data_IF_193874561721
#
_entry.id   IF_193874561721
#
_cell.length_a   1.000
_cell.length_b   1.000
_cell.length_c   1.000
_cell.angle_alpha   90.00
_cell.angle_beta   90.00
_cell.angle_gamma   90.00
#
_symmetry.space_group_name_H-M   'P 1'
#
loop_
_entity.id
_entity.type
_entity.pdbx_description
1 polymer ?
#
# COMPACT_ATOMS: atom_id res chain seq x y z
N UNK A 1 19.66 9.83 15.15
CA UNK A 1 19.91 11.13 14.77
C UNK A 1 18.64 11.28 13.60
N UNK A 2 17.95 12.07 13.44
CA UNK A 2 16.50 12.38 12.62
C UNK A 2 18.14 12.71 11.13
N UNK A 3 17.19 11.84 9.96
CA UNK A 3 17.65 12.28 8.39
C UNK A 3 17.27 13.30 8.33
N UNK A 4 17.86 14.40 7.41
CA UNK A 4 17.27 15.77 7.29
C UNK A 4 17.42 15.33 5.96
N UNK A 5 16.66 15.42 4.93
CA UNK A 5 16.82 15.55 3.41
C UNK A 5 16.67 17.00 2.77
N UNK A 6 17.89 17.24 2.14
CA UNK A 6 17.32 18.76 1.26
C UNK A 6 17.78 18.16 -0.27
N UNK A 7 16.56 19.31 -0.94
CA UNK A 7 16.94 19.13 -2.27
C UNK A 7 16.94 20.11 -2.63
N UNK A 8 18.26 20.43 -3.41
CA UNK A 8 19.09 21.65 -3.94
C UNK A 8 18.60 21.33 -5.52
N UNK A 9 17.61 22.14 -6.47
CA UNK A 9 17.48 22.23 -7.67
C UNK A 9 19.09 23.14 -8.09
N UNK A 10 20.02 22.24 -8.33
CA UNK A 10 21.38 23.15 -9.24
C UNK A 10 22.15 22.52 -9.90
N UNK A 11 22.65 23.41 -10.69
CA UNK A 11 23.41 22.97 -12.15
C UNK A 11 24.44 22.46 -11.55
N UNK A 12 25.32 21.12 -11.88
CA UNK A 12 26.24 20.15 -12.01
C UNK A 12 27.45 21.06 -11.70
N UNK A 13 27.95 21.99 -12.28
CA UNK A 13 29.14 23.11 -12.25
C UNK A 13 28.99 24.22 -10.85
N UNK A 14 28.24 24.23 -10.41
CA UNK A 14 28.02 24.94 -9.04
C UNK A 14 27.57 24.07 -7.88
N UNK A 15 27.47 22.44 -7.92
CA UNK A 15 27.69 21.63 -6.82
C UNK A 15 28.83 21.44 -6.02
N UNK A 16 29.90 21.62 -6.97
CA UNK A 16 31.17 21.11 -6.06
C UNK A 16 31.38 22.92 -4.99
N UNK A 17 30.71 24.01 -5.30
CA UNK A 17 30.97 24.86 -4.41
C UNK A 17 30.22 24.90 -3.22
N UNK A 18 28.46 24.64 -3.66
CA UNK A 18 27.64 24.55 -2.52
C UNK A 18 27.86 23.23 -1.69
N UNK A 19 28.20 22.07 -2.19
CA UNK A 19 28.93 20.87 -1.45
C UNK A 19 30.02 21.28 -0.21
N UNK A 20 30.87 22.02 -0.79
CA UNK A 20 32.34 22.79 0.46
C UNK A 20 31.59 23.49 1.43
N UNK A 21 30.55 24.52 0.94
CA UNK A 21 29.68 25.43 1.54
C UNK A 21 28.82 25.05 2.52
N UNK A 22 27.87 23.86 2.29
CA UNK A 22 27.25 22.92 3.33
C UNK A 22 28.15 22.37 4.16
N UNK A 23 29.20 21.82 3.90
CA UNK A 23 30.32 20.81 4.71
C UNK A 23 30.97 21.80 5.98
N UNK A 24 31.20 23.14 4.95
CA UNK A 24 31.72 24.09 6.14
C UNK A 24 30.86 24.46 6.90
N UNK A 25 29.20 24.78 7.02
CA UNK A 25 28.23 25.39 7.36
C UNK A 25 27.80 24.19 8.32
N UNK A 26 28.50 22.68 8.17
CA UNK A 26 27.58 21.67 8.80
C UNK A 26 29.14 21.59 10.26
N UNK A 27 30.03 21.66 9.71
CA UNK A 27 31.14 21.85 10.39
C UNK A 27 31.56 23.09 11.64
N UNK A 28 31.00 24.58 11.05
CA UNK A 28 30.58 25.57 12.01
C UNK A 28 29.30 25.42 12.72
N UNK A 29 28.55 24.17 12.43
CA UNK A 29 27.35 24.12 13.58
C UNK A 29 27.36 23.04 14.00
N UNK A 30 28.12 22.44 14.18
CA UNK A 30 28.39 20.83 14.66
C UNK A 30 27.65 19.90 14.22
N UNK A 31 27.24 20.03 13.17
CA UNK A 31 26.26 19.20 12.87
C UNK A 31 26.84 18.03 11.72
N UNK A 32 25.96 17.01 11.93
CA UNK A 32 26.65 15.62 11.22
C UNK A 32 26.85 16.23 9.59
N UNK A 33 27.90 15.81 8.97
CA UNK A 33 28.49 16.05 7.78
C UNK A 33 27.27 14.97 6.40
N UNK A 34 27.32 16.16 5.60
CA UNK A 34 26.07 15.68 4.60
C UNK A 34 26.41 14.65 3.39
N UNK A 35 25.79 13.62 3.23
CA UNK A 35 26.17 13.06 1.87
C UNK A 35 25.51 13.15 0.98
N UNK A 36 26.45 13.85 -0.15
CA UNK A 36 25.66 14.06 -1.38
C UNK A 36 25.55 13.16 -2.39
N UNK A 37 24.84 13.26 -2.77
CA UNK A 37 24.21 12.00 -4.03
C UNK A 37 23.66 12.75 -5.07
N UNK A 38 24.81 12.46 -6.30
CA UNK A 38 24.30 13.47 -7.60
C UNK A 38 24.07 11.67 -8.91
N UNK A 39 23.35 12.12 -9.50
CA UNK A 39 23.11 11.25 -10.72
C UNK A 39 24.12 11.06 -11.92
N UNK A 40 25.07 10.67 -12.49
CA UNK A 40 25.95 10.40 -13.19
C UNK A 40 26.03 10.76 -14.72
N UNK A 41 24.66 11.28 -14.73
CA UNK A 41 24.64 11.88 -16.75
C UNK A 41 25.71 12.62 -17.03
N UNK A 42 26.21 13.72 -16.25
CA UNK A 42 27.52 14.45 -16.75
C UNK A 42 28.17 13.80 -17.11
N UNK A 43 28.74 12.48 -16.86
CA UNK A 43 30.21 11.29 -17.31
C UNK A 43 29.59 10.94 -19.05
N UNK A 44 28.22 11.28 -19.62
CA UNK A 44 27.98 10.91 -20.77
C UNK A 44 28.13 11.86 -21.40
N UNK A 45 28.95 13.51 -21.58
CA UNK A 45 29.33 14.48 -22.52
C UNK A 45 30.75 14.61 -22.26
N UNK A 46 31.28 14.22 -20.76
CA UNK A 46 32.67 14.10 -20.79
C UNK A 46 33.35 12.76 -21.71
N UNK A 47 33.03 11.49 -21.29
CA UNK A 47 33.72 10.78 -21.75
C UNK A 47 33.39 10.28 -23.26
N UNK A 48 32.86 10.58 -24.05
CA UNK A 48 32.27 11.27 -25.48
C UNK A 48 34.10 12.15 -26.34
N UNK A 49 34.07 12.86 -25.29
CA UNK A 49 34.97 14.12 -25.37
C UNK A 49 36.27 13.53 -25.39
N UNK A 50 36.74 12.70 -24.56
CA UNK A 50 38.03 11.73 -23.93
C UNK A 50 38.09 10.37 -24.75
N UNK A 51 37.34 9.60 -25.45
CA UNK A 51 37.63 8.32 -26.18
C UNK A 51 37.86 7.35 -24.76
N UNK A 52 37.49 7.41 -23.54
CA UNK A 52 37.62 6.65 -22.14
C UNK A 52 36.29 5.81 -22.13
N UNK A 53 36.10 4.64 -21.78
CA UNK A 53 35.17 3.94 -21.41
C UNK A 53 35.27 3.83 -19.90
N UNK A 54 33.64 4.74 -19.46
CA UNK A 54 34.23 4.74 -17.45
C UNK A 54 33.84 3.26 -17.40
N UNK A 55 34.67 2.97 -16.23
CA UNK A 55 34.31 1.34 -15.25
C UNK A 55 33.09 2.25 -15.13
N UNK A 56 31.45 1.23 -14.91
CA UNK A 56 30.32 2.04 -14.52
C UNK A 56 29.89 0.96 -13.14
N UNK A 57 31.01 -0.13 -12.49
CA UNK A 57 30.19 -1.07 -11.72
C UNK A 57 30.74 -0.07 -10.01
N UNK A 58 31.65 0.84 -10.24
CA UNK A 58 31.99 1.42 -8.67
C UNK A 58 31.71 2.64 -8.47
N UNK A 59 31.09 3.04 -7.31
CA UNK A 59 30.40 4.00 -6.72
C UNK A 59 32.59 5.15 -6.71
N UNK A 60 31.71 6.39 -7.32
CA UNK A 60 33.11 7.37 -7.30
C UNK A 60 33.40 8.40 -6.27
N UNK A 61 33.85 8.26 -5.42
CA UNK A 61 34.02 9.49 -4.45
C UNK A 61 34.82 10.99 -5.28
N UNK A 62 34.24 11.61 -5.70
CA UNK A 62 35.10 12.80 -5.82
C UNK A 62 35.21 14.07 -5.03
N UNK A 63 36.20 14.37 -4.33
CA UNK A 63 36.48 15.28 -3.25
C UNK A 63 35.36 14.41 -2.15
N UNK A 64 34.67 15.50 -1.49
CA UNK A 64 33.75 14.49 -0.64
C UNK A 64 32.43 14.56 -0.91
N UNK A 65 32.07 14.64 -2.88
CA UNK A 65 30.75 14.01 -2.93
C UNK A 65 30.75 12.82 -3.70
N UNK A 66 29.67 12.08 -3.73
CA UNK A 66 29.61 10.62 -3.92
C UNK A 66 28.67 10.89 -5.35
N UNK A 67 29.57 10.02 -6.13
CA UNK A 67 29.10 10.18 -7.57
C UNK A 67 28.06 8.78 -7.53
N UNK A 68 26.99 8.65 -7.96
CA UNK A 68 26.45 7.50 -8.15
C UNK A 68 25.74 7.66 -9.87
N UNK A 69 25.95 6.56 -10.43
CA UNK A 69 25.76 6.31 -11.57
C UNK A 69 24.24 5.87 -11.56
N UNK A 70 22.97 6.48 -11.84
CA UNK A 70 21.78 5.88 -12.13
C UNK A 70 21.88 6.07 -13.69
N UNK A 71 22.96 5.04 -14.62
CA UNK A 71 22.27 4.64 -15.82
C UNK A 71 21.35 3.00 -15.80
N UNK A 72 20.47 2.71 -16.65
CA UNK A 72 20.17 1.53 -16.31
C UNK A 72 21.08 0.51 -16.40
N UNK A 73 21.92 0.51 -15.71
CA UNK A 73 23.09 -0.69 -16.03
C UNK A 73 23.85 -0.25 -14.25
N UNK A 74 23.56 0.59 -13.35
CA UNK A 74 23.75 0.83 -12.03
C UNK A 74 22.81 0.61 -11.00
N UNK A 75 22.58 -0.48 -10.14
CA UNK A 75 21.20 -1.08 -9.48
C UNK A 75 21.22 -0.24 -8.39
N UNK A 76 20.20 0.23 -8.26
CA UNK A 76 19.35 0.94 -6.80
C UNK A 76 19.58 0.00 -5.55
N UNK A 77 19.99 -1.30 -5.70
CA UNK A 77 20.23 -2.37 -4.70
C UNK A 77 22.07 -1.84 -4.40
N UNK A 78 22.76 -1.30 -5.38
CA UNK A 78 24.32 -0.91 -4.73
C UNK A 78 24.06 0.43 -3.81
N UNK A 79 23.11 1.23 -4.29
CA UNK A 79 23.43 2.15 -3.44
C UNK A 79 22.36 1.83 -2.25
N UNK A 80 21.79 1.40 -2.00
CA UNK A 80 21.03 0.74 -0.41
C UNK A 80 21.76 -0.10 0.19
N UNK A 81 22.60 -1.28 -0.55
CA UNK A 81 23.73 -1.27 0.33
C UNK A 81 24.52 -0.69 0.82
N UNK A 82 25.06 0.52 -0.03
CA UNK A 82 26.38 1.79 0.66
C UNK A 82 25.55 2.63 1.67
N UNK A 83 24.06 3.04 1.19
CA UNK A 83 23.67 3.42 2.62
C UNK A 83 23.42 2.35 3.96
N UNK A 84 22.94 1.51 4.04
CA UNK A 84 23.01 0.30 4.78
C UNK A 84 24.42 0.16 5.80
N UNK A 85 25.71 0.55 4.57
CA UNK A 85 26.97 0.72 5.51
C UNK A 85 27.19 2.19 6.03
N UNK A 86 27.05 3.21 5.19
CA UNK A 86 27.40 4.02 5.52
C UNK A 86 26.66 4.86 6.64
N UNK A 87 25.41 4.41 6.95
CA UNK A 87 24.59 4.79 7.84
C UNK A 87 24.36 6.33 8.19
N UNK A 88 24.51 7.44 6.76
CA UNK A 88 24.28 8.78 7.16
C UNK A 88 23.44 9.23 7.95
N UNK A 89 23.54 10.28 8.61
CA UNK A 89 22.46 11.38 9.67
C UNK A 89 22.21 11.97 8.25
N UNK A 90 22.38 12.45 7.24
CA UNK A 90 21.95 13.74 6.30
C UNK A 90 22.58 13.72 4.93
N UNK A 91 21.38 13.71 3.98
CA UNK A 91 21.29 13.16 2.79
C UNK A 91 21.04 14.13 2.22
N UNK A 92 21.46 14.43 0.82
CA UNK A 92 20.98 15.70 0.36
C UNK A 92 20.99 15.31 -1.70
N UNK A 93 20.05 15.60 -1.80
CA UNK A 93 19.48 15.13 -3.32
C UNK A 93 19.58 16.44 -4.16
N UNK A 94 20.51 16.70 -5.95
CA UNK A 94 20.62 18.01 -6.58
C UNK A 94 19.46 17.23 -7.42
N UNK A 95 18.91 16.36 -8.15
CA UNK A 95 17.82 16.32 -8.93
C UNK A 95 16.53 15.89 -8.45
N UNK A 96 15.41 16.84 -9.13
CA UNK A 96 14.11 16.82 -8.83
C UNK A 96 13.46 15.76 -10.06
N UNK A 97 12.55 14.62 -10.11
CA UNK A 97 12.00 14.32 -9.04
C UNK A 97 13.36 13.75 -7.81
N UNK A 98 12.42 13.91 -6.40
CA UNK A 98 13.01 13.74 -5.35
C UNK A 98 13.32 12.13 -5.45
N UNK A 99 14.40 11.65 -6.11
CA UNK A 99 14.66 9.92 -6.25
C UNK A 99 15.43 9.66 -5.25
N UNK A 100 16.09 10.58 -4.16
CA UNK A 100 16.44 9.67 -2.98
C UNK A 100 15.71 9.35 -1.99
N UNK A 101 14.48 9.79 -2.16
CA UNK A 101 13.54 9.26 -1.40
C UNK A 101 12.76 7.86 -1.67
N UNK A 102 12.80 7.70 -3.22
CA UNK A 102 12.42 6.04 -3.71
C UNK A 102 13.36 5.32 -2.89
N UNK A 103 15.30 5.56 -2.04
CA UNK A 103 15.58 4.62 -1.39
C UNK A 103 14.90 4.69 -0.43
N UNK A 104 14.71 2.97 -0.45
CA UNK A 104 14.24 2.03 1.11
C UNK A 104 14.51 2.82 2.22
N UNK A 105 15.93 2.51 2.18
CA UNK A 105 17.22 3.21 3.76
C UNK A 105 16.43 4.67 3.77
N UNK A 106 16.19 5.70 2.90
CA UNK A 106 16.06 6.80 2.91
C UNK A 106 14.35 6.55 3.97
N UNK A 107 13.35 6.12 2.93
CA UNK A 107 12.71 6.26 3.51
C UNK A 107 11.80 5.59 5.11
N UNK A 108 13.00 4.73 5.21
CA UNK A 108 12.88 3.66 6.22
C UNK A 108 13.28 4.60 7.77
N UNK A 109 14.07 5.64 7.63
CA UNK A 109 14.49 6.59 8.43
C UNK A 109 14.05 7.61 8.53
N UNK A 110 13.30 8.50 7.61
CA UNK A 110 12.46 9.22 7.94
C UNK A 110 11.11 8.82 8.70
N UNK A 111 10.39 8.22 8.20
CA UNK A 111 9.58 7.63 8.87
C UNK A 111 9.28 7.11 10.43
N UNK A 112 10.74 6.67 11.18
CA UNK A 112 10.30 6.47 12.31
C UNK A 112 10.25 7.54 13.19
N UNK A 113 10.36 8.57 13.09
CA UNK A 113 10.28 9.66 13.73
C UNK A 113 8.90 10.45 13.91
N UNK A 114 7.99 10.28 12.64
CA UNK A 114 6.78 11.00 12.81
C UNK A 114 5.58 10.57 14.12
N UNK A 115 6.02 8.87 14.82
CA UNK A 115 5.03 8.36 15.81
C UNK A 115 4.97 8.57 17.32
N UNK A 116 5.42 10.38 17.64
CA UNK A 116 5.51 10.27 18.84
C UNK A 116 4.07 11.46 19.15
N UNK A 117 3.01 10.61 19.52
CA UNK A 117 1.66 11.56 19.59
C UNK A 117 0.57 9.91 19.66
N UNK A 118 0.33 9.55 20.97
CA UNK A 118 -0.90 8.95 20.95
C UNK A 118 -2.07 9.49 21.38
N UNK A 119 -3.30 9.42 20.42
CA UNK A 119 -4.38 9.90 20.67
C UNK A 119 -4.99 8.83 19.91
N UNK A 120 -6.29 8.14 20.73
CA UNK A 120 -7.13 7.26 20.20
C UNK A 120 -7.98 8.46 19.29
N UNK A 121 -8.07 8.72 18.19
CA UNK A 121 -8.75 9.56 17.02
C UNK A 121 -9.98 8.90 16.94
N UNK A 122 -10.98 8.96 17.79
CA UNK A 122 -12.48 9.12 16.71
C UNK A 122 -12.51 9.71 15.74
N UNK A 123 -12.84 8.48 14.45
CA UNK A 123 -12.89 8.75 13.37
C UNK A 123 -14.40 9.28 12.73
N UNK A 124 -14.40 10.50 12.71
CA UNK A 124 -15.80 11.56 12.69
C UNK A 124 -15.63 11.39 11.09
N UNK A 125 -16.98 10.63 10.56
CA UNK A 125 -17.26 10.37 8.70
C UNK A 125 -18.48 11.70 8.74
N UNK A 126 -17.76 12.18 7.95
CA UNK A 126 -18.69 14.30 8.00
C UNK A 126 -19.04 13.75 6.20
N UNK A 127 -20.08 12.95 5.95
CA UNK A 127 -20.61 13.49 4.35
C UNK A 127 -21.56 14.90 4.64
N UNK A 128 -21.55 15.36 3.24
CA UNK A 128 -22.69 16.80 3.15
C UNK A 128 -23.79 15.94 2.59
N UNK A 129 -24.67 16.77 3.16
CA UNK A 129 -26.36 16.82 3.08
C UNK A 129 -26.51 16.38 1.60
N UNK A 130 -25.71 16.60 0.32
CA UNK A 130 -25.83 16.42 -0.98
C UNK A 130 -25.46 14.71 -0.79
N UNK A 131 -24.39 14.34 -0.68
CA UNK A 131 -23.51 12.75 -0.43
C UNK A 131 -24.51 12.08 0.28
N UNK A 132 -25.30 12.64 1.30
CA UNK A 132 -26.47 11.57 1.68
C UNK A 132 -27.71 11.54 1.18
N UNK A 133 -28.08 12.63 0.13
CA UNK A 133 -29.31 11.79 -0.50
C UNK A 133 -29.13 11.40 -1.81
N UNK A 134 -27.83 11.30 -2.32
CA UNK A 134 -27.39 10.76 -3.16
C UNK A 134 -27.38 8.86 -2.95
N UNK A 135 -26.71 8.68 -1.52
CA UNK A 135 -26.55 7.65 -1.04
C UNK A 135 -27.95 6.95 -0.79
N UNK A 136 -28.74 8.04 -0.03
CA UNK A 136 -30.40 7.06 -0.17
C UNK A 136 -30.91 6.82 -0.99
N UNK A 137 -30.93 7.74 -2.25
CA UNK A 137 -31.33 7.72 -3.47
C UNK A 137 -31.09 6.27 -4.20
N UNK A 138 -29.83 5.93 -4.13
CA UNK A 138 -29.34 5.02 -4.68
C UNK A 138 -29.05 3.78 -3.67
N UNK A 139 -29.46 3.27 -2.87
CA UNK A 139 -30.06 2.67 -2.09
C UNK A 139 -31.49 2.19 -2.18
N UNK A 140 -32.77 2.98 -2.33
CA UNK A 140 -33.67 3.36 -2.68
C UNK A 140 -33.77 2.85 -3.81
N UNK A 141 -33.38 2.69 -4.63
CA UNK A 141 -33.18 2.42 -6.34
C UNK A 141 -32.33 1.07 -6.74
N UNK A 142 -32.10 -0.22 -5.30
CA UNK A 142 -31.75 -0.93 -5.79
C UNK A 142 -32.69 -2.19 -6.46
N UNK A 143 -32.40 -2.69 -7.88
CA UNK A 143 -33.08 -3.58 -8.46
C UNK A 143 -33.78 -4.56 -7.66
N UNK A 144 -35.32 -4.75 -8.23
CA UNK A 144 -35.86 -6.09 -7.27
C UNK A 144 -34.99 -7.39 -7.92
N UNK A 145 -35.53 -8.15 -7.48
CA UNK A 145 -35.14 -9.64 -7.56
C UNK A 145 -35.55 -9.95 -9.54
N UNK A 146 -34.60 -10.53 -10.12
CA UNK A 146 -35.48 -10.57 -11.46
C UNK A 146 -35.18 -9.50 -12.86
N UNK A 147 -35.14 -8.74 -12.14
CA UNK A 147 -34.46 -7.64 -12.79
C UNK A 147 -33.20 -7.26 -13.57
N UNK A 148 -33.21 -7.01 -14.44
CA UNK A 148 -31.60 -6.57 -14.76
C UNK A 148 -31.08 -5.44 -14.35
N UNK A 149 -29.57 -5.34 -13.59
CA UNK A 149 -29.06 -4.76 -12.66
C UNK A 149 -28.03 -4.26 -13.68
N UNK A 150 -27.74 -2.95 -13.50
CA UNK A 150 -26.88 -2.14 -13.90
C UNK A 150 -25.19 -1.89 -13.65
N UNK A 151 -24.46 -1.69 -14.13
CA UNK A 151 -22.60 -1.48 -13.39
C UNK A 151 -23.39 -0.21 -13.00
N UNK A 152 -22.40 -0.48 -11.75
CA UNK A 152 -22.61 1.27 -11.41
C UNK A 152 -21.50 1.41 -10.60
N UNK A 153 -19.87 0.54 -10.51
CA UNK A 153 -18.79 0.31 -10.12
C UNK A 153 -17.84 -0.18 -11.24
N UNK A 154 -16.92 0.11 -12.29
CA UNK A 154 -16.30 -0.28 -12.99
C UNK A 154 -14.79 0.36 -12.80
N UNK A 155 -13.84 -0.40 -12.84
CA UNK A 155 -12.12 -0.40 -12.81
C UNK A 155 -11.25 -0.97 -13.43
N UNK A 156 -11.20 -0.72 -14.35
CA UNK A 156 -10.93 -1.60 -15.34
C UNK A 156 -11.68 -3.26 -15.78
N UNK A 157 -10.66 -4.28 -16.00
CA UNK A 157 -11.99 -5.06 -15.78
C UNK A 157 -12.78 -5.21 -14.52
N UNK A 158 -12.45 -5.03 -13.82
CA UNK A 158 -13.28 -5.47 -12.34
C UNK A 158 -14.60 -4.43 -11.99
N UNK A 159 -15.85 -5.14 -12.28
CA UNK A 159 -17.12 -4.46 -11.97
C UNK A 159 -18.06 -5.05 -11.04
N UNK A 160 -18.78 -4.40 -10.73
CA UNK A 160 -20.00 -4.47 -9.71
C UNK A 160 -21.42 -3.23 -9.85
N UNK A 161 -22.53 -4.43 -9.39
CA UNK A 161 -23.54 -4.25 -10.64
C UNK A 161 -24.87 -3.23 -9.42
N UNK A 162 -25.66 -2.61 -9.55
CA UNK A 162 -26.24 -1.85 -8.41
C UNK A 162 -27.02 -2.95 -7.50
N UNK A 163 -27.41 -4.28 -7.34
CA UNK A 163 -28.09 -4.99 -6.59
C UNK A 163 -27.07 -5.61 -5.60
N UNK A 164 -26.11 -5.75 -6.35
CA UNK A 164 -25.01 -6.53 -5.35
C UNK A 164 -24.13 -5.72 -4.90
N UNK A 165 -23.70 -4.14 -5.07
CA UNK A 165 -23.28 -3.03 -4.36
C UNK A 165 -24.02 -2.14 -3.45
N UNK A 166 -25.93 -2.11 -3.78
CA UNK A 166 -26.47 -1.60 -2.77
C UNK A 166 -27.26 -2.64 -2.07
N UNK A 167 -26.92 -3.58 -2.20
CA UNK A 167 -27.02 -4.67 -1.04
C UNK A 167 -25.99 -4.34 -0.44
N UNK A 168 -24.94 -4.69 -0.61
CA UNK A 168 -23.73 -4.80 0.60
C UNK A 168 -23.58 -3.40 0.86
N UNK A 169 -23.97 -2.10 0.61
CA UNK A 169 -23.51 -1.11 1.01
C UNK A 169 -24.89 -0.32 1.96
N UNK A 170 -26.19 -0.96 1.84
CA UNK A 170 -27.13 -0.61 2.58
C UNK A 170 -27.10 -0.95 3.60
N UNK A 171 -27.70 -0.59 4.81
CA UNK A 171 -28.03 -1.04 5.90
C UNK A 171 -29.20 -1.67 6.40
N UNK A 172 -29.17 -3.49 5.54
CA UNK A 172 -30.43 -4.13 5.55
C UNK A 172 -29.56 -5.18 5.74
N UNK A 173 -28.78 -6.11 6.66
CA UNK A 173 -28.30 -6.74 7.40
C UNK A 173 -27.53 -7.98 6.51
N UNK A 174 -26.90 -7.52 5.41
CA UNK A 174 -26.30 -8.25 4.26
C UNK A 174 -24.64 -8.47 5.11
N UNK A 175 -24.25 -9.08 4.48
CA UNK A 175 -22.46 -9.27 4.73
C UNK A 175 -22.10 -8.29 3.46
N UNK A 176 -20.87 -8.10 3.15
CA UNK A 176 -20.25 -7.31 2.38
C UNK A 176 -19.94 -8.47 1.38
N UNK A 177 -20.33 -8.12 -0.16
CA UNK A 177 -19.84 -9.08 -1.14
C UNK A 177 -18.60 -8.85 -1.45
N UNK A 178 -17.75 -10.07 -1.20
CA UNK A 178 -17.05 -10.71 -2.10
C UNK A 178 -16.58 -9.36 -3.74
N UNK A 179 -17.49 -9.00 -4.64
CA UNK A 179 -17.48 -8.45 -5.39
C UNK A 179 -17.34 -7.14 -5.47
N UNK A 180 -17.44 -6.29 -4.18
CA UNK A 180 -17.00 -4.99 -3.54
C UNK A 180 -16.07 -5.14 -2.49
N UNK A 181 -15.86 -5.97 -2.24
CA UNK A 181 -14.32 -5.97 -1.14
C UNK A 181 -13.39 -6.12 -1.98
N UNK A 182 -13.32 -6.79 -3.30
CA UNK A 182 -12.12 -7.16 -4.16
C UNK A 182 -12.00 -5.76 -5.02
N UNK A 183 -13.96 -4.95 -5.29
CA UNK A 183 -13.50 -3.88 -5.91
C UNK A 183 -12.73 -2.27 -5.17
N UNK A 184 -13.19 -2.23 -3.63
CA UNK A 184 -12.38 -1.69 -2.74
C UNK A 184 -10.73 -1.89 -2.70
N UNK A 185 -10.43 -3.24 -2.80
CA UNK A 185 -8.96 -3.15 -2.97
C UNK A 185 -8.31 -3.02 -4.32
N UNK A 186 -9.12 -3.28 -5.10
CA UNK A 186 -8.76 -2.36 -6.74
C UNK A 186 -8.51 -0.94 -6.69
N UNK A 187 -9.62 -0.22 -6.12
CA UNK A 187 -9.79 0.89 -6.08
C UNK A 187 -8.75 1.65 -5.41
N UNK A 188 -8.41 1.08 -4.13
CA UNK A 188 -7.01 1.28 -3.07
C UNK A 188 -5.61 1.61 -4.08
N UNK A 189 -5.47 0.22 -4.78
CA UNK A 189 -4.32 0.15 -5.61
C UNK A 189 -3.86 1.23 -6.58
N UNK A 190 -5.67 1.46 -7.63
CA UNK A 190 -5.01 1.98 -8.53
C UNK A 190 -4.30 4.21 -7.99
N UNK A 191 -4.70 4.24 -7.07
CA UNK A 191 -4.44 5.37 -6.48
C UNK A 191 -2.77 5.62 -5.38
N UNK A 192 -2.39 4.40 -5.95
CA UNK A 192 -0.32 4.50 -5.02
C UNK A 192 0.30 4.50 -5.63
N UNK A 193 0.32 5.61 -6.53
CA UNK A 193 1.39 6.43 -7.57
C UNK A 193 2.11 7.05 -6.61
N UNK A 194 2.10 7.75 -5.84
CA UNK A 194 2.82 8.67 -4.85
C UNK A 194 2.55 8.34 -3.20
N UNK A 195 1.74 6.70 -3.06
CA UNK A 195 1.73 6.50 -2.21
C UNK A 195 3.07 6.15 -1.14
N UNK A 196 3.24 6.70 -0.17
CA UNK A 196 4.18 6.65 1.33
C UNK A 196 4.80 5.26 1.88
N UNK A 197 3.31 4.26 1.49
CA UNK A 197 2.93 3.07 1.74
C UNK A 197 2.60 2.30 0.83
N UNK A 198 3.53 1.36 0.54
CA UNK A 198 2.83 0.54 -0.63
C UNK A 198 2.25 -0.61 -0.17
N UNK A 199 1.21 -0.92 -0.67
CA UNK A 199 -0.15 -1.76 0.13
C UNK A 199 -0.30 -2.76 -1.24
N UNK A 200 -0.32 -3.80 -1.61
CA UNK A 200 -1.40 -4.59 -2.63
C UNK A 200 -2.62 -5.15 -1.68
N UNK A 201 -3.21 -5.38 -2.49
CA UNK A 201 -4.75 -6.04 -1.91
C UNK A 201 -5.15 -7.15 -2.84
N UNK A 202 -4.94 -8.80 -2.32
CA UNK A 202 -5.23 -9.82 -3.34
C UNK A 202 -6.62 -10.14 -2.94
N UNK A 203 -6.93 -10.25 -4.28
CA UNK A 203 -8.47 -10.91 -4.52
C UNK A 203 -8.95 -11.68 -3.50
N UNK A 204 -10.11 -11.67 -3.14
CA UNK A 204 -10.59 -12.52 -1.85
C UNK A 204 -10.78 -14.09 -2.34
N UNK A 205 -10.95 -14.12 -3.63
CA UNK A 205 -11.13 -15.60 -4.53
C UNK A 205 -9.44 -16.45 -4.03
N UNK A 206 -8.35 -15.48 -3.73
CA UNK A 206 -7.03 -16.05 -3.82
C UNK A 206 -7.19 -16.38 -2.22
N UNK A 207 -7.46 -15.20 -1.17
CA UNK A 207 -8.03 -15.65 -0.15
C UNK A 207 -8.76 -17.23 0.06
N UNK A 208 -9.69 -17.38 -0.82
CA UNK A 208 -10.16 -18.88 -0.74
C UNK A 208 -8.83 -19.78 -0.69
N UNK A 209 -8.57 -19.43 -1.80
CA UNK A 209 -7.47 -20.49 -2.01
C UNK A 209 -6.83 -21.17 -1.31
N UNK A 210 -5.93 -19.91 -0.16
CA UNK A 210 -5.33 -20.17 1.18
C UNK A 210 -6.11 -20.91 2.45
N UNK A 211 -7.06 -20.54 2.29
CA UNK A 211 -8.31 -21.13 3.29
C UNK A 211 -8.12 -22.83 2.93
N UNK A 212 -8.04 -23.19 1.75
CA UNK A 212 -7.60 -24.83 1.26
C UNK A 212 -6.96 -24.96 1.82
N UNK A 213 -7.24 -27.19 2.13
CA UNK A 213 -6.15 -27.91 2.23
C UNK A 213 -5.34 -27.85 1.37
N UNK A 214 -3.57 -27.85 1.81
CA UNK A 214 -2.60 -28.14 1.05
C UNK A 214 -2.55 -29.32 0.11
N UNK A 215 -2.36 -29.97 -1.17
CA UNK A 215 -1.74 -29.22 -2.10
C UNK A 215 -2.59 -29.62 -2.90
N UNK A 216 -3.89 -28.79 -3.62
CA UNK A 216 -4.31 -29.02 -4.97
C UNK A 216 -3.89 -27.84 -5.80
N UNK A 217 -2.54 -28.72 -6.37
CA UNK A 217 -1.44 -27.67 -7.18
C UNK A 217 -1.93 -27.24 -8.19
N UNK A 218 -3.03 -26.10 -8.39
CA UNK A 218 -2.65 -25.08 -9.26
C UNK A 218 -1.96 -24.23 -8.27
N UNK A 219 -0.81 -24.00 -9.08
CA UNK A 219 0.17 -23.05 -7.82
C UNK A 219 -0.29 -21.91 -7.01
N UNK A 220 -0.83 -21.65 -6.37
CA UNK A 220 -1.45 -20.13 -5.78
C UNK A 220 0.19 -19.08 -5.58
N UNK A 221 1.26 -19.86 -5.63
CA UNK A 221 2.53 -19.00 -6.15
C UNK A 221 2.58 -18.35 -7.76
N UNK A 222 1.65 -19.29 -8.71
CA UNK A 222 1.52 -18.56 -9.91
C UNK A 222 0.82 -17.51 -9.52
N UNK A 223 -0.19 -17.43 -9.06
CA UNK A 223 -1.28 -16.22 -8.81
C UNK A 223 -0.48 -15.19 -7.93
N UNK A 224 0.72 -15.27 -7.21
CA UNK A 224 1.08 -14.35 -6.72
C UNK A 224 2.68 -13.70 -7.16
N UNK A 225 3.26 -14.67 -8.28
CA UNK A 225 4.15 -14.19 -9.13
C UNK A 225 3.87 -13.09 -10.17
N UNK A 226 4.91 -12.44 -10.46
CA UNK A 226 5.06 -10.87 -11.63
C UNK A 226 3.76 -11.38 -12.69
N UNK A 227 4.24 -12.05 -13.25
CA UNK A 227 3.39 -12.57 -14.40
C UNK A 227 1.56 -11.93 -14.34
N UNK A 228 1.05 -12.68 -13.20
CA UNK A 228 -0.30 -12.45 -12.68
C UNK A 228 -0.57 -11.48 -11.62
N UNK A 229 0.37 -11.14 -11.08
CA UNK A 229 0.18 -9.32 -10.30
C UNK A 229 0.70 -8.30 -11.09
N UNK A 230 1.25 -8.39 -12.32
CA UNK A 230 2.16 -7.69 -12.93
C UNK A 230 3.34 -6.79 -12.43
N UNK A 231 3.83 -7.14 -11.11
CA UNK A 231 4.67 -6.71 -10.55
C UNK A 231 5.03 -7.67 -9.37
N UNK A 232 6.56 -7.48 -8.86
CA UNK A 232 6.68 -8.08 -7.96
C UNK A 232 6.13 -7.74 -6.59
N UNK A 233 5.45 -8.72 -5.60
CA UNK A 233 4.91 -8.47 -4.38
C UNK A 233 5.86 -8.32 -3.27
N UNK A 234 6.97 -8.60 -3.70
CA UNK A 234 8.51 -8.50 -2.71
C UNK A 234 8.43 -6.83 -2.35
N UNK A 235 7.97 -6.21 -3.90
CA UNK A 235 8.40 -4.98 -3.79
C UNK A 235 7.31 -3.85 -3.22
N UNK A 236 6.71 -4.57 -2.54
CA UNK A 236 5.19 -3.79 -1.31
C UNK A 236 5.62 -3.94 0.18
N UNK A 237 5.47 -2.80 0.61
CA UNK A 237 5.42 -2.54 2.00
C UNK A 237 4.97 -3.48 2.82
N UNK A 238 3.33 -3.65 2.22
CA UNK A 238 2.11 -4.91 2.89
C UNK A 238 1.97 -5.23 1.72
N UNK A 239 1.38 -6.87 2.03
CA UNK A 239 -0.15 -7.81 1.28
C UNK A 239 -0.78 -7.65 2.05
N UNK A 240 -2.37 -7.22 1.68
CA UNK A 240 -3.34 -7.23 2.66
C UNK A 240 -4.47 -8.18 1.51
N UNK A 241 -4.95 -9.38 2.85
CA UNK A 241 -5.56 -10.50 2.20
C UNK A 241 -7.20 -10.61 2.61
N UNK A 242 -7.87 -10.21 2.50
CA UNK A 242 -9.76 -10.43 2.62
C UNK A 242 -10.12 -11.51 2.93
N UNK A 243 -10.15 -12.13 3.95
CA UNK A 243 -10.83 -13.74 4.38
C UNK A 243 -12.00 -13.21 4.97
N UNK A 244 -13.29 -13.78 4.00
CA UNK A 244 -14.29 -14.50 4.75
C UNK A 244 -14.69 -16.06 5.28
N UNK A 245 -14.57 -16.05 6.52
CA UNK A 245 -14.90 -16.86 7.25
C UNK A 245 -16.32 -16.87 7.92
N UNK A 246 -17.38 -18.23 6.77
CA UNK A 246 -18.71 -17.94 7.21
C UNK A 246 -19.60 -17.46 6.85
N UNK A 247 -19.87 -16.66 7.62
CA UNK A 247 -20.40 -14.48 7.23
C UNK A 247 -19.19 -13.18 7.60
N UNK A 248 -18.18 -13.68 7.82
CA UNK A 248 -17.51 -12.43 9.00
C UNK A 248 -16.09 -12.64 8.19
N UNK A 249 -16.07 -11.03 7.93
CA UNK A 249 -14.60 -10.84 7.13
C UNK A 249 -13.55 -10.40 7.97
N UNK A 250 -12.38 -10.93 8.23
CA UNK A 250 -11.41 -10.59 8.73
C UNK A 250 -10.19 -9.63 7.64
N UNK A 251 -9.19 -9.68 8.09
CA UNK A 251 -8.11 -9.24 7.21
C UNK A 251 -6.53 -9.61 7.68
N UNK A 252 -5.71 -10.71 6.69
CA UNK A 252 -4.59 -10.86 7.13
C UNK A 252 -3.60 -9.79 6.76
N UNK A 253 -3.02 -9.91 6.91
CA UNK A 253 -1.37 -8.82 6.36
C UNK A 253 -0.35 -9.32 6.82
N UNK A 254 0.25 -9.29 5.39
CA UNK A 254 1.77 -9.72 5.67
C UNK A 254 2.60 -8.21 5.62
N UNK A 255 2.58 -8.10 7.00
CA UNK A 255 3.57 -6.66 6.74
C UNK A 255 5.12 -7.01 6.99
N UNK A 256 5.22 -6.73 5.08
CA UNK A 256 7.08 -6.43 4.93
C UNK A 256 8.29 -6.10 5.84
N UNK A 257 7.66 -4.80 6.00
CA UNK A 257 7.90 -3.68 6.81
C UNK A 257 8.28 -3.94 8.01
N UNK A 258 7.40 -4.20 8.85
CA UNK A 258 7.47 -4.52 10.17
C UNK A 258 8.09 -6.03 10.77
N UNK A 259 7.93 -6.78 9.70
CA UNK A 259 8.51 -8.65 9.30
C UNK A 259 7.65 -9.03 10.26
N UNK A 260 6.47 -9.15 10.09
CA UNK A 260 5.19 -9.76 11.02
C UNK A 260 4.02 -9.96 10.07
N UNK A 261 3.59 -11.10 10.21
CA UNK A 261 1.88 -11.19 9.88
C UNK A 261 0.99 -10.50 10.93
N UNK A 262 -0.06 -9.79 10.91
CA UNK A 262 -0.83 -9.37 11.66
C UNK A 262 -2.84 -9.32 11.29
N UNK A 263 -3.71 -10.22 11.83
CA UNK A 263 -4.55 -10.80 11.63
C UNK A 263 -5.76 -9.63 12.67
N UNK A 264 -6.35 -8.62 11.70
CA UNK A 264 -7.34 -7.84 12.06
C UNK A 264 -8.73 -8.37 11.87
N UNK A 265 -9.42 -8.84 13.11
CA UNK A 265 -10.48 -9.15 13.53
C UNK A 265 -11.52 -8.19 14.07
N UNK A 266 -12.56 -8.28 13.19
CA UNK A 266 -13.88 -7.16 13.61
C UNK A 266 -14.43 -7.26 14.94
N UNK A 267 -13.82 -8.86 15.07
CA UNK A 267 -15.23 -9.42 16.03
C UNK A 267 -14.41 -10.25 17.20
N UNK A 268 -13.19 -9.74 17.58
CA UNK A 268 -12.06 -10.44 18.64
C UNK A 268 -11.55 -12.27 17.83
N UNK A 269 -10.74 -12.51 18.52
CA UNK A 269 -10.13 -13.21 18.13
C UNK A 269 -9.91 -14.90 18.69
N UNK A 270 -11.11 -15.69 18.52
CA UNK A 270 -11.52 -16.98 18.47
C UNK A 270 -10.10 -18.10 18.33
N UNK A 271 -10.30 -18.98 19.33
CA UNK A 271 -9.51 -20.10 19.05
C UNK A 271 -9.31 -20.61 17.67
N UNK A 272 -10.78 -20.77 16.86
CA UNK A 272 -10.99 -21.03 15.63
C UNK A 272 -10.41 -20.37 14.67
N UNK A 273 -10.53 -18.93 14.99
CA UNK A 273 -10.06 -17.95 14.07
C UNK A 273 -8.46 -18.04 13.77
N UNK A 274 -8.34 -18.50 15.26
CA UNK A 274 -6.38 -18.23 15.56
C UNK A 274 -5.69 -19.28 14.35
N UNK A 275 -6.45 -20.57 14.79
CA UNK A 275 -5.88 -22.03 14.08
C UNK A 275 -5.92 -21.97 13.11
N UNK A 276 -7.21 -21.00 12.31
CA UNK A 276 -7.68 -21.21 10.70
C UNK A 276 -6.13 -19.94 10.39
N UNK A 277 -5.90 -18.93 11.02
CA UNK A 277 -5.48 -17.81 10.15
C UNK A 277 -3.68 -18.19 10.70
N UNK A 278 -3.47 -19.25 11.72
CA UNK A 278 -2.01 -19.76 11.07
C UNK A 278 -2.04 -21.09 10.44
N UNK A 279 -2.60 -21.76 10.08
CA UNK A 279 -2.88 -22.68 8.50
C UNK A 279 -2.46 -21.70 7.14
N UNK A 280 -3.19 -20.49 7.36
CA UNK A 280 -3.57 -19.60 6.25
C UNK A 280 -1.93 -19.29 6.39
N UNK A 281 -1.12 -18.33 7.14
CA UNK A 281 -0.21 -18.32 7.34
C UNK A 281 1.35 -19.26 6.58
N UNK A 282 0.61 -20.43 7.16
CA UNK A 282 1.72 -21.25 7.15
C UNK A 282 1.33 -21.44 5.15
N UNK A 283 0.57 -22.31 4.35
CA UNK A 283 0.41 -21.42 2.74
C UNK A 283 0.79 -20.55 2.46
N UNK A 284 0.52 -19.03 2.89
CA UNK A 284 1.19 -18.15 2.24
C UNK A 284 2.81 -18.13 2.15
N UNK A 285 3.48 -18.82 3.32
CA UNK A 285 4.51 -18.46 3.30
C UNK A 285 5.36 -19.85 1.97
N UNK A 286 4.43 -20.76 2.19
CA UNK A 286 5.16 -21.63 0.83
C UNK A 286 4.63 -21.50 -0.29
N UNK A 287 3.66 -20.78 -0.14
CA UNK A 287 3.44 -20.33 -1.63
C UNK A 287 4.17 -18.94 -2.36
N UNK A 288 4.54 -18.37 -1.30
CA UNK A 288 5.40 -17.04 -1.44
C UNK A 288 6.86 -17.58 -1.67
N UNK A 289 7.61 -18.59 -0.93
CA UNK A 289 8.72 -19.11 -1.14
C UNK A 289 8.43 -19.43 -2.58
N UNK A 290 7.70 -20.44 -2.67
CA UNK A 290 7.71 -20.71 -4.14
C UNK A 290 7.87 -19.76 -5.28
N UNK A 291 7.00 -18.79 -4.96
CA UNK A 291 7.22 -17.38 -6.28
C UNK A 291 8.26 -17.02 -6.04
N UNK A 292 8.83 -16.53 -5.38
CA UNK A 292 10.16 -15.20 -4.79
C UNK A 292 11.39 -16.65 -4.17
N UNK A 293 12.34 -17.46 -4.91
CA UNK A 293 12.54 -18.32 -4.65
C UNK A 293 14.25 -18.12 -4.00
N UNK A 294 14.63 -16.88 -5.03
CA UNK A 294 15.72 -15.98 -4.50
C UNK A 294 15.53 -15.33 -3.71
N UNK A 295 14.47 -14.41 -2.74
CA UNK A 295 14.37 -13.84 -1.68
C UNK A 295 15.19 -14.12 -0.67
N UNK A 296 16.32 -13.10 -0.67
CA UNK A 296 17.42 -13.84 0.80
C UNK A 296 16.93 -12.40 1.67
N UNK A 297 16.05 -11.19 1.28
CA UNK A 297 16.41 -9.89 2.01
C UNK A 297 14.77 -10.49 3.26
N UNK A 298 13.66 -10.72 2.30
CA UNK A 298 12.64 -11.31 3.57
C UNK A 298 12.32 -12.46 3.81
N UNK A 299 12.76 -12.43 5.16
CA UNK A 299 12.35 -14.24 5.93
C UNK A 299 10.84 -14.10 6.13
N UNK A 300 9.98 -14.29 5.20
CA UNK A 300 8.96 -14.58 5.45
C UNK A 300 8.43 -15.71 6.75
N UNK A 301 9.46 -17.31 6.60
CA UNK A 301 8.90 -18.06 7.24
C UNK A 301 9.40 -17.62 8.59
N UNK A 302 10.28 -16.51 8.93
CA UNK A 302 10.27 -16.02 10.36
C UNK A 302 9.50 -15.02 10.85
N UNK A 303 8.46 -14.60 10.50
CA UNK A 303 7.64 -13.51 10.68
C UNK A 303 6.81 -14.01 11.50
N UNK A 304 6.68 -13.03 12.67
CA UNK A 304 5.84 -13.89 13.69
C UNK A 304 4.33 -13.56 13.50
N UNK A 305 3.10 -14.12 14.00
CA UNK A 305 2.11 -13.65 13.91
C UNK A 305 1.15 -12.93 15.09
N UNK A 306 0.92 -11.64 14.59
CA UNK A 306 0.00 -11.37 15.34
C UNK A 306 -1.24 -10.98 15.56
N UNK A 307 -1.98 -11.19 16.40
CA UNK A 307 -3.68 -10.71 15.90
C UNK A 307 -4.46 -9.82 17.17
N UNK A 308 -5.36 -8.84 16.51
CA UNK A 308 -5.67 -7.40 16.69
C UNK A 308 -7.35 -7.74 16.41
N UNK A 309 -7.89 -7.41 17.81
CA UNK A 309 -9.26 -6.52 17.82
C UNK A 309 -9.72 -5.62 17.01
N UNK A 310 -10.34 -5.27 16.22
CA UNK A 310 -10.36 -3.92 15.60
C UNK A 310 -11.70 -3.29 15.62
N UNK A 311 -12.39 -4.07 15.93
CA UNK A 311 -14.08 -3.35 16.55
C UNK A 311 -14.61 -3.68 17.74
N UNK A 312 -15.45 -2.88 18.85
CA UNK A 312 -16.13 -3.92 19.36
C UNK A 312 -17.90 -3.95 18.83
N UNK A 313 -18.01 -4.48 17.91
CA UNK A 313 -19.20 -5.03 17.31
C UNK A 313 -19.12 -6.41 17.41
N UNK A 314 -20.43 -6.74 18.07
CA UNK A 314 -20.66 -8.23 17.64
C UNK A 314 -21.64 -7.95 16.73
N UNK A 315 -21.75 -7.38 15.16
CA UNK A 315 -22.54 -7.51 13.99
C UNK A 315 -22.10 -8.20 13.10
N UNK A 316 -22.18 -9.08 12.80
CA UNK A 316 -21.25 -10.40 11.87
C UNK A 316 -21.78 -9.28 10.28
N UNK A 317 -22.30 -8.85 10.67
CA UNK A 317 -22.65 -8.17 8.99
C UNK A 317 -22.14 -6.39 8.69
N UNK A 318 -21.36 -6.22 9.59
CA UNK A 318 -20.93 -4.68 9.38
C UNK A 318 -19.27 -5.13 9.63
N UNK A 319 -18.93 -6.74 9.95
CA UNK A 319 -17.63 -7.02 9.79
C UNK A 319 -16.88 -6.64 8.69
N UNK A 320 -17.66 -6.74 7.12
CA UNK A 320 -16.51 -6.71 5.80
C UNK A 320 -16.85 -4.70 5.61
N UNK A 321 -17.50 -3.73 6.19
CA UNK A 321 -17.29 -2.25 6.06
C UNK A 321 -16.30 -2.25 7.32
N UNK A 322 -15.74 -2.63 8.04
CA UNK A 322 -14.92 -2.60 9.03
C UNK A 322 -13.40 -2.84 8.25
N UNK A 323 -13.49 -4.10 7.53
CA UNK A 323 -12.61 -5.17 6.62
C UNK A 323 -11.88 -3.66 5.85
N UNK A 324 -13.24 -3.50 4.81
CA UNK A 324 -13.06 -2.39 4.11
C UNK A 324 -12.79 -0.83 4.04
N UNK A 325 -12.77 -0.80 5.63
CA UNK A 325 -11.94 0.29 6.30
C UNK A 325 -10.85 0.13 6.76
N UNK A 326 -10.71 -1.13 7.24
CA UNK A 326 -8.82 -1.29 7.62
C UNK A 326 -8.35 -1.60 6.40
N UNK A 327 -8.54 -1.41 5.52
CA UNK A 327 -7.63 -1.57 4.03
C UNK A 327 -7.16 -0.52 3.26
N UNK A 328 -8.78 0.34 3.44
CA UNK A 328 -8.38 1.98 2.98
C UNK A 328 -6.98 2.53 4.58
N UNK A 329 -7.42 2.74 5.52
CA UNK A 329 -6.18 3.31 6.70
C UNK A 329 -5.03 2.67 6.80
N UNK A 330 -4.87 1.57 6.81
CA UNK A 330 -4.07 0.54 6.84
C UNK A 330 -2.61 1.23 6.11
N UNK A 331 -1.35 1.29 7.10
CA UNK A 331 -0.27 1.77 6.66
C UNK A 331 1.11 1.14 7.09
N UNK A 332 0.79 0.31 8.36
CA UNK A 332 1.96 -0.82 8.86
C UNK A 332 1.85 -0.48 9.93
N UNK A 333 1.74 1.33 10.59
CA UNK A 333 2.04 1.54 12.19
C UNK A 333 0.90 1.92 12.81
N UNK A 334 -0.58 1.99 12.39
CA UNK A 334 -1.43 2.58 12.73
C UNK A 334 -2.02 2.00 13.50
N UNK A 335 -2.70 1.96 15.11
CA UNK A 335 -3.63 1.21 15.71
C UNK A 335 -4.80 0.96 14.67
N UNK A 336 -5.72 0.01 14.53
CA UNK A 336 -6.92 0.63 13.49
C UNK A 336 -8.22 0.00 14.56
N UNK A 337 -8.83 1.02 15.19
CA UNK A 337 -10.25 0.43 15.86
C UNK A 337 -11.88 1.24 15.55
N UNK A 338 -12.77 0.85 15.61
CA UNK A 338 -13.74 0.99 15.35
C UNK A 338 -15.01 0.69 16.41
N UNK A 339 -15.96 1.90 16.35
CA UNK A 339 -16.55 1.66 17.19
C UNK A 339 -18.04 1.01 16.34
N UNK A 340 -18.96 -0.11 17.09
CA UNK A 340 -20.32 -0.08 16.48
C UNK A 340 -20.85 0.32 15.48
N UNK A 341 -21.34 1.69 16.50
CA UNK A 341 -21.97 3.52 15.96
C UNK A 341 -21.52 3.54 14.59
N UNK A 342 -20.18 3.35 14.32
CA UNK A 342 -19.66 3.83 13.04
C UNK A 342 -19.91 3.43 11.50
N UNK A 343 -20.47 1.72 11.78
CA UNK A 343 -20.64 1.01 10.57
C UNK A 343 -21.86 1.92 9.20
N UNK A 344 -22.81 2.46 10.22
CA UNK A 344 -23.90 3.19 9.04
C UNK A 344 -23.09 4.43 8.56
N UNK A 345 -22.35 5.21 8.88
CA UNK A 345 -21.60 6.20 8.17
C UNK A 345 -20.51 5.57 7.46
N UNK A 346 -19.57 4.58 7.77
CA UNK A 346 -18.59 4.00 6.92
C UNK A 346 -19.27 3.75 5.96
N UNK A 347 -20.12 2.69 5.69
CA UNK A 347 -21.27 2.28 4.89
C UNK A 347 -21.61 2.95 3.51
N UNK A 348 -22.43 4.53 4.49
CA UNK A 348 -22.37 6.02 3.26
C UNK A 348 -21.13 6.25 2.95
N UNK A 349 -20.35 6.42 3.74
CA UNK A 349 -18.89 7.01 3.31
C UNK A 349 -18.19 6.56 2.40
N UNK A 350 -18.16 4.79 2.66
CA UNK A 350 -17.20 3.33 1.50
C UNK A 350 -18.48 3.51 -0.04
N UNK A 351 -18.94 3.91 -0.18
CA UNK A 351 -20.47 3.96 -1.28
C UNK A 351 -20.29 5.21 -2.11
N UNK A 352 -20.06 5.97 -1.74
CA UNK A 352 -19.79 7.40 -2.03
C UNK A 352 -18.24 7.49 -3.00
N UNK A 353 -17.59 7.05 -1.72
CA UNK A 353 -16.16 6.73 -2.40
C UNK A 353 -15.64 5.80 -3.53
N UNK A 354 -16.57 4.52 -3.76
CA UNK A 354 -16.37 3.83 -4.22
C UNK A 354 -16.96 4.33 -5.69
N UNK A 355 -18.33 5.02 -5.67
CA UNK A 355 -19.19 5.56 -6.66
C UNK A 355 -18.57 6.74 -7.35
N UNK A 356 -18.33 7.27 -6.56
CA UNK A 356 -17.59 8.87 -7.19
C UNK A 356 -15.71 8.36 -7.53
N UNK A 357 -15.58 7.59 -7.33
CA UNK A 357 -14.10 7.24 -7.62
C UNK A 357 -13.11 7.76 -8.79
N UNK A 358 -11.95 8.52 -8.61
CA UNK A 358 -11.45 9.02 -9.88
C UNK A 358 -11.91 8.45 -11.35
N UNK A 359 -11.37 6.91 -11.00
CA UNK A 359 -11.30 5.66 -12.49
C UNK A 359 -12.67 4.95 -12.50
N UNK A 360 -13.45 5.15 -11.55
CA UNK A 360 -14.86 4.52 -12.41
C UNK A 360 -15.21 5.24 -13.85
N UNK A 361 -15.57 4.17 -14.51
CA UNK A 361 -15.88 3.88 -15.50
C UNK A 361 -17.30 4.13 -15.49
N UNK A 362 -18.20 4.24 -14.73
CA UNK A 362 -19.18 3.98 -14.50
C UNK A 362 -19.66 5.42 -14.50
N UNK A 363 -20.31 6.56 -15.28
CA UNK A 363 -20.89 7.50 -14.62
C UNK A 363 -22.14 7.66 -13.80
N UNK A 364 -21.78 8.48 -13.06
CA UNK A 364 -23.09 8.53 -11.62
C UNK A 364 -24.39 9.37 -12.72
N UNK A 365 -24.51 9.64 -13.74
CA UNK A 365 -25.24 9.87 -14.54
C UNK A 365 -26.63 8.84 -15.06
N UNK A 366 -26.44 7.72 -14.78
CA UNK A 366 -27.33 6.70 -14.78
C UNK A 366 -28.27 6.62 -14.01
N UNK A 367 -27.75 6.93 -13.09
CA UNK A 367 -28.77 7.62 -11.00
C UNK A 367 -30.05 8.64 -11.91
N UNK A 368 -29.72 9.44 -12.50
CA UNK A 368 -30.58 10.39 -12.97
C UNK A 368 -31.65 10.37 -14.08
N UNK A 369 -31.02 9.12 -15.12
CA UNK A 369 -31.79 8.33 -16.22
C UNK A 369 -33.01 8.03 -15.95
N UNK A 370 -33.05 7.64 -14.76
CA UNK A 370 -34.69 7.02 -14.30
C UNK A 370 -36.02 8.08 -14.05
N UNK A 371 -35.78 9.22 -13.96
CA UNK A 371 -36.79 9.72 -14.62
C UNK A 371 -36.99 9.44 -15.94
N UNK A 372 -38.07 8.61 -16.26
CA UNK A 372 -38.69 8.08 -16.88
C UNK A 372 -40.16 8.95 -17.47
N UNK A 373 -40.80 9.10 -18.75
CA UNK A 373 -41.75 9.22 -18.66
C UNK A 373 -42.61 7.98 -17.31
#
# INVERSE_FOLDING_TARGET
>A
MPITVLVLPVRSEELNKIAAEKLEEARASDQPEPLFIRPSAWRYSNAYAQNRKPSLTEAEQDGNVWRVCFSNHSSSNELEQALQLLQPQWVISTTPPNFASELSYVRRRYLSHTTQGHAQSSICFRTTSRGKEDYEYFIRGIPSRGQRSPRVVQIEETWVDHRTFGLSMGVNGYTISKHVINMMGKAIISEQRDAHFLKHVLHSELGKMLQGPSPCRESISNYLSEPNQGFKLENMDAVLVPLLNSKTWYLLVANFWKRRFEVLSPMGCTDELITQAQSIVCNFREDFHSAYPQLHSVKIKDMDITFHTISNSDNESDSGIFIMKALDLYDGEKHIFFNDSDAEGLREHLALYLLHHKYNEMPHRHVQGLVGP
#
